data_IF_083948880003
#
_entry.id   IF_083948880003
#
_cell.length_a   1.000
_cell.length_b   1.000
_cell.length_c   1.000
_cell.angle_alpha   90.00
_cell.angle_beta   90.00
_cell.angle_gamma   90.00
#
_symmetry.space_group_name_H-M   'P 1'
#
loop_
_entity.id
_entity.type
_entity.pdbx_description
1 polymer ?
#
# COMPACT_ATOMS: atom_id res chain seq x y z
N UNK A 1 -21.14 -62.20 -8.37
CA UNK A 1 -20.92 -61.59 -7.50
C UNK A 1 -20.00 -60.22 -7.63
N UNK A 2 -20.36 -59.00 -7.51
CA UNK A 2 -19.66 -57.98 -8.61
C UNK A 2 -19.13 -57.28 -7.34
N UNK A 3 -17.75 -57.14 -6.94
CA UNK A 3 -17.58 -56.64 -5.66
C UNK A 3 -17.73 -55.09 -6.34
N UNK A 4 -18.53 -53.83 -5.97
CA UNK A 4 -18.51 -52.58 -5.41
C UNK A 4 -16.76 -51.98 -5.25
N UNK A 5 -16.22 -51.46 -6.17
CA UNK A 5 -15.27 -50.47 -5.88
C UNK A 5 -15.88 -48.98 -5.19
N UNK A 6 -15.62 -49.02 -3.93
CA UNK A 6 -15.97 -47.66 -3.33
C UNK A 6 -14.88 -46.88 -3.73
N UNK A 7 -14.89 -45.76 -4.49
CA UNK A 7 -14.27 -44.62 -4.88
C UNK A 7 -13.90 -44.15 -3.67
N UNK A 8 -12.82 -43.84 -3.06
CA UNK A 8 -12.82 -43.04 -1.90
C UNK A 8 -12.77 -41.58 -2.31
N UNK A 9 -13.30 -40.96 -1.90
CA UNK A 9 -13.67 -39.17 -1.94
C UNK A 9 -12.41 -38.86 -0.88
N UNK A 10 -11.46 -38.16 -1.67
CA UNK A 10 -10.93 -37.63 -1.13
C UNK A 10 -10.97 -36.42 -0.32
N UNK A 11 -11.17 -36.45 1.52
CA UNK A 11 -11.34 -35.10 2.33
C UNK A 11 -10.34 -34.35 2.33
N UNK A 12 -10.34 -33.24 1.48
CA UNK A 12 -9.44 -32.15 1.11
C UNK A 12 -9.75 -31.05 2.94
N UNK A 13 -9.08 -31.33 3.48
CA UNK A 13 -8.67 -30.92 4.69
C UNK A 13 -7.24 -29.91 4.92
N UNK A 14 -6.74 -30.21 3.79
CA UNK A 14 -4.94 -29.76 3.72
C UNK A 14 -5.00 -28.68 2.89
N UNK A 15 -6.20 -28.11 2.48
CA UNK A 15 -5.90 -26.81 1.40
C UNK A 15 -6.25 -25.18 1.74
N UNK A 16 -6.50 -24.94 3.61
CA UNK A 16 -6.60 -24.19 4.33
C UNK A 16 -5.57 -23.21 4.89
N UNK A 17 -4.26 -23.68 4.54
CA UNK A 17 -3.09 -23.24 5.01
C UNK A 17 -2.21 -22.41 4.08
N UNK A 18 -2.37 -22.92 2.61
CA UNK A 18 -2.06 -21.95 1.41
C UNK A 18 -2.76 -20.94 1.08
N UNK A 19 -3.86 -21.06 0.67
CA UNK A 19 -4.94 -19.92 0.36
C UNK A 19 -4.32 -18.63 1.75
N UNK A 20 -4.56 -18.98 2.41
CA UNK A 20 -4.50 -17.08 3.63
C UNK A 20 -3.15 -17.29 3.47
N UNK A 21 -1.91 -17.77 3.61
CA UNK A 21 -0.55 -17.08 3.18
C UNK A 21 -0.45 -16.85 1.71
N UNK A 22 -0.99 -17.17 0.63
CA UNK A 22 -1.34 -16.46 -0.05
C UNK A 22 -1.48 -15.22 -0.57
N UNK A 23 -3.04 -15.00 0.22
CA UNK A 23 -3.81 -13.98 0.14
C UNK A 23 -3.01 -13.00 1.28
N UNK A 24 -2.12 -12.67 2.11
CA UNK A 24 -1.49 -11.77 2.80
C UNK A 24 -0.15 -11.32 1.92
N UNK A 25 0.44 -12.69 1.29
CA UNK A 25 1.39 -11.75 0.22
C UNK A 25 0.90 -11.17 -0.67
N UNK A 26 -0.19 -11.33 -1.28
CA UNK A 26 -0.72 -10.30 -2.15
C UNK A 26 -1.17 -9.33 -1.39
N UNK A 27 -1.63 -8.87 -0.19
CA UNK A 27 -2.06 -7.47 0.37
C UNK A 27 -0.89 -6.77 0.88
N UNK A 28 0.15 -7.41 1.03
CA UNK A 28 1.52 -7.27 1.67
C UNK A 28 2.25 -6.35 0.40
N UNK A 29 2.07 -7.11 -0.80
CA UNK A 29 2.62 -6.79 -1.85
C UNK A 29 1.84 -5.22 -2.80
N UNK A 30 0.47 -5.32 -2.44
CA UNK A 30 -0.88 -4.21 -2.84
C UNK A 30 -0.38 -3.07 -2.13
N UNK A 31 -0.12 -3.29 -0.88
CA UNK A 31 0.04 -2.23 0.10
C UNK A 31 1.23 -1.52 -0.66
N UNK A 32 2.36 -2.35 -0.52
CA UNK A 32 3.48 -1.62 -1.09
C UNK A 32 3.89 -0.91 -2.26
N UNK A 33 3.18 -1.69 -2.71
CA UNK A 33 3.09 -1.01 -4.07
C UNK A 33 2.12 0.45 -4.47
N UNK A 34 0.98 0.00 -3.46
CA UNK A 34 -0.02 2.06 -3.46
C UNK A 34 0.94 2.57 -2.44
N UNK A 35 2.19 2.79 -1.49
CA UNK A 35 2.80 3.92 -0.83
C UNK A 35 3.51 3.96 -1.43
N UNK A 36 4.45 3.63 -2.53
CA UNK A 36 5.22 3.58 -3.45
C UNK A 36 4.67 4.27 -4.38
N UNK A 37 3.64 4.28 -5.09
CA UNK A 37 2.53 4.90 -6.49
C UNK A 37 1.65 5.44 -5.72
N UNK A 38 1.60 6.46 -4.84
CA UNK A 38 0.30 6.77 -4.59
C UNK A 38 0.11 7.67 -6.15
N UNK A 39 -1.46 7.06 -6.33
CA UNK A 39 -2.13 7.87 -7.50
C UNK A 39 -2.40 9.39 -6.93
N UNK A 40 -2.17 9.96 -6.23
CA UNK A 40 -2.35 11.04 -5.99
C UNK A 40 -1.96 12.53 -6.69
N UNK A 41 -3.01 13.19 -7.59
CA UNK A 41 -2.85 14.32 -7.96
C UNK A 41 -2.12 15.30 -7.22
N UNK A 42 -2.09 15.84 -6.42
CA UNK A 42 -1.69 16.39 -5.44
C UNK A 42 -2.37 17.97 -5.34
N UNK A 43 -3.56 17.69 -5.93
CA UNK A 43 -4.40 18.90 -6.13
C UNK A 43 -4.52 19.88 -5.03
N UNK A 44 -4.81 19.72 -3.87
CA UNK A 44 -4.97 19.92 -2.77
C UNK A 44 -3.98 20.42 -1.42
N UNK A 45 -3.48 21.35 -1.72
CA UNK A 45 -2.35 21.37 -0.34
C UNK A 45 -2.77 22.49 0.73
N UNK A 46 -2.27 22.38 2.02
CA UNK A 46 -2.30 22.59 3.15
C UNK A 46 -1.08 23.56 3.75
N UNK A 47 -1.38 24.91 3.87
CA UNK A 47 -0.34 25.83 4.50
C UNK A 47 0.24 25.01 5.56
N UNK A 48 1.35 24.45 6.03
CA UNK A 48 1.81 24.38 7.53
C UNK A 48 3.14 25.31 7.54
N UNK A 49 3.27 25.85 9.08
CA UNK A 49 3.91 26.78 8.95
C UNK A 49 5.17 25.90 9.82
N UNK A 50 6.29 26.24 9.97
CA UNK A 50 7.29 25.51 10.70
C UNK A 50 8.62 24.80 9.63
N UNK A 51 9.81 24.58 10.33
CA UNK A 51 10.78 23.28 9.75
C UNK A 51 10.69 22.24 9.50
N UNK A 52 10.78 21.98 8.01
CA UNK A 52 10.82 20.67 7.24
C UNK A 52 11.40 20.94 6.51
N UNK A 53 11.34 19.02 5.63
CA UNK A 53 12.12 18.91 4.50
C UNK A 53 11.05 19.17 3.75
N UNK A 54 11.77 18.61 2.33
CA UNK A 54 10.73 19.00 1.06
C UNK A 54 11.03 17.11 0.79
N UNK A 55 10.05 16.59 0.21
CA UNK A 55 10.21 15.15 0.00
C UNK A 55 10.20 15.11 -1.00
N UNK A 56 10.12 16.06 -2.16
CA UNK A 56 10.53 15.78 -3.60
C UNK A 56 11.47 16.33 -4.13
N UNK A 57 12.07 17.51 -2.97
CA UNK A 57 13.54 17.95 -3.60
C UNK A 57 14.68 17.57 -2.43
N UNK A 58 14.39 17.34 -1.60
CA UNK A 58 14.78 16.83 -0.53
C UNK A 58 15.88 18.07 -0.05
N UNK A 59 15.00 19.22 0.03
CA UNK A 59 15.71 20.67 0.61
C UNK A 59 15.07 21.07 1.81
N UNK A 60 15.59 21.18 2.86
CA UNK A 60 15.14 22.09 4.16
C UNK A 60 14.92 23.19 4.18
N UNK A 61 13.48 23.25 4.64
CA UNK A 61 13.04 24.89 4.18
C UNK A 61 12.52 25.25 6.00
N UNK A 62 13.09 26.34 6.52
CA UNK A 62 12.82 26.70 7.91
C UNK A 62 11.56 27.66 8.12
N UNK A 63 10.96 27.68 7.40
CA UNK A 63 9.64 28.98 7.59
C UNK A 63 8.24 28.42 7.37
N UNK A 64 8.19 27.61 6.26
CA UNK A 64 6.89 26.72 5.82
C UNK A 64 7.14 25.74 4.66
N UNK A 65 6.35 24.92 4.62
CA UNK A 65 5.69 23.67 3.59
C UNK A 65 4.37 23.43 3.36
N UNK A 66 4.00 23.03 2.03
CA UNK A 66 3.01 22.34 2.19
C UNK A 66 2.20 20.95 2.04
N UNK A 67 1.60 21.13 3.13
CA UNK A 67 1.15 19.64 3.01
C UNK A 67 -0.21 18.84 2.02
N UNK A 68 0.15 17.95 1.33
CA UNK A 68 -0.87 17.26 0.27
C UNK A 68 -2.29 16.96 1.42
N UNK A 69 -3.14 17.21 1.23
CA UNK A 69 -4.08 16.52 1.53
C UNK A 69 -4.47 15.67 1.38
N UNK A 70 -4.28 14.64 0.61
CA UNK A 70 -4.43 13.31 0.13
C UNK A 70 -3.61 12.46 0.50
N UNK A 71 -2.27 12.44 0.15
CA UNK A 71 -1.35 11.72 0.72
C UNK A 71 -0.11 12.17 1.95
N UNK A 72 -0.55 13.51 2.57
CA UNK A 72 0.33 14.44 3.46
C UNK A 72 1.88 14.37 3.01
N UNK A 73 2.40 14.53 1.83
CA UNK A 73 3.49 14.83 1.65
C UNK A 73 3.78 16.08 2.22
N UNK A 74 5.01 15.98 2.24
CA UNK A 74 5.60 18.17 2.76
C UNK A 74 6.36 18.24 1.37
N UNK A 75 5.88 19.28 0.71
CA UNK A 75 6.49 20.29 -0.67
C UNK A 75 6.47 21.30 -0.64
N UNK A 76 7.51 21.74 -1.23
CA UNK A 76 7.91 23.25 -0.96
C UNK A 76 6.76 24.31 -2.07
N UNK A 77 7.13 25.56 -2.01
CA UNK A 77 6.51 26.49 -2.87
C UNK A 77 6.31 25.73 -4.60
N UNK A 78 7.72 25.40 -4.70
CA UNK A 78 8.22 24.82 -6.62
C UNK A 78 7.84 23.59 -6.73
N UNK A 79 7.54 22.72 -5.71
CA UNK A 79 7.63 21.41 -5.76
C UNK A 79 6.00 20.85 -5.62
N UNK A 80 4.86 21.55 -5.72
CA UNK A 80 3.51 21.88 -5.24
C UNK A 80 2.46 21.44 -6.35
#
# INVERSE_FOLDING_TARGET
MLARVIEQRPTSTANTATAGEVRECMIRETTERLRMHHDCQHTTWKYQRGSGHCESCSVDFPNYLYRCRGCEILSCNRCR
#
